data_IF_914994284473
#
_entry.id   IF_914994284473
#
_cell.length_a   1.000
_cell.length_b   1.000
_cell.length_c   1.000
_cell.angle_alpha   90.00
_cell.angle_beta   90.00
_cell.angle_gamma   90.00
#
_symmetry.space_group_name_H-M   'P 1'
#
loop_
_entity.id
_entity.type
_entity.pdbx_description
1 polymer ?
#
# COMPACT_ATOMS: atom_id res chain seq x y z
N UNK A 1 -4.10 18.97 -23.96
CA UNK A 1 -4.81 16.91 -23.31
C UNK A 1 -3.55 16.83 -22.05
N UNK A 2 -4.74 17.13 -21.08
CA UNK A 2 -4.05 17.59 -19.50
C UNK A 2 -3.30 16.56 -18.98
N UNK A 3 -2.19 17.35 -19.05
CA UNK A 3 -0.93 16.09 -18.10
C UNK A 3 -1.02 17.21 -16.97
N UNK A 4 -1.81 17.97 -16.60
CA UNK A 4 -2.39 18.13 -14.93
C UNK A 4 -2.81 17.51 -14.03
N UNK A 5 -3.49 16.42 -14.89
CA UNK A 5 -4.74 15.15 -14.21
C UNK A 5 -3.22 14.36 -14.01
N UNK A 6 -2.17 13.81 -14.49
CA UNK A 6 -1.14 12.97 -14.04
C UNK A 6 -0.28 13.38 -12.48
N UNK A 7 -0.48 14.35 -12.27
CA UNK A 7 0.39 14.78 -10.66
C UNK A 7 -0.15 13.76 -9.75
N UNK A 8 -0.54 12.97 -9.72
CA UNK A 8 -0.97 11.90 -8.72
C UNK A 8 -0.42 10.71 -9.12
N UNK A 9 0.90 10.23 -9.70
CA UNK A 9 1.50 9.16 -9.78
C UNK A 9 2.10 9.07 -8.12
N UNK A 10 1.51 7.92 -7.81
CA UNK A 10 2.21 7.93 -6.12
C UNK A 10 3.44 6.74 -6.58
N UNK A 11 4.36 6.40 -5.99
CA UNK A 11 5.06 5.27 -6.00
C UNK A 11 5.16 4.62 -4.39
N UNK A 12 5.68 3.41 -4.27
CA UNK A 12 6.15 2.40 -3.56
C UNK A 12 7.34 2.50 -3.02
N UNK A 13 8.02 3.12 -1.54
CA UNK A 13 9.18 2.72 -1.62
C UNK A 13 10.11 1.94 -1.89
N UNK A 14 11.33 1.43 -2.59
CA UNK A 14 11.99 0.05 -2.69
C UNK A 14 13.54 0.24 -1.94
N UNK A 15 13.94 -0.13 -1.28
CA UNK A 15 15.48 -0.33 -0.92
C UNK A 15 16.58 0.03 -1.83
N UNK A 16 15.96 -0.59 -3.04
CA UNK A 16 16.89 -0.27 -4.27
C UNK A 16 15.99 0.14 -5.73
N UNK A 17 17.24 1.06 -5.98
CA UNK A 17 16.61 1.95 -7.13
C UNK A 17 15.63 1.06 -8.35
N UNK A 18 15.34 1.13 -9.05
CA UNK A 18 14.22 2.64 -9.06
C UNK A 18 13.12 1.65 -7.96
N UNK A 19 12.05 2.92 -7.92
CA UNK A 19 11.11 3.04 -6.82
C UNK A 19 9.69 2.00 -7.44
N UNK A 20 8.79 1.61 -6.87
CA UNK A 20 7.54 1.08 -7.85
C UNK A 20 6.53 1.82 -7.92
N UNK A 21 6.65 2.24 -9.10
CA UNK A 21 5.34 3.37 -9.55
C UNK A 21 3.81 2.43 -9.51
N UNK A 22 3.12 3.18 -9.21
CA UNK A 22 1.83 2.83 -9.32
C UNK A 22 1.16 2.40 -10.98
N UNK A 23 1.19 2.91 -11.58
CA UNK A 23 1.14 2.52 -13.24
C UNK A 23 1.60 0.76 -13.97
N UNK A 24 3.23 0.89 -13.14
CA UNK A 24 3.84 -0.06 -13.54
C UNK A 24 3.17 -1.66 -12.70
N UNK A 25 2.95 -1.42 -11.20
CA UNK A 25 2.30 -2.36 -10.88
C UNK A 25 0.80 -2.87 -11.26
N UNK A 26 -0.09 -1.79 -10.74
CA UNK A 26 -1.06 -1.99 -11.51
C UNK A 26 -1.29 -2.48 -13.03
N UNK A 27 -0.29 -2.27 -13.74
CA UNK A 27 -0.27 -2.78 -15.45
C UNK A 27 0.03 -4.22 -15.25
N UNK A 28 1.02 -4.37 -13.96
CA UNK A 28 1.15 -6.30 -14.05
C UNK A 28 0.19 -6.98 -13.56
N UNK A 29 -0.46 -6.32 -12.32
CA UNK A 29 -1.82 -6.91 -12.28
C UNK A 29 -2.91 -6.98 -13.39
N UNK A 30 -2.96 -6.30 -14.14
CA UNK A 30 -4.02 -6.39 -15.34
C UNK A 30 -3.40 -7.11 -16.32
N UNK A 31 -1.88 -7.71 -16.38
CA UNK A 31 -1.58 -8.65 -17.31
C UNK A 31 -1.50 -9.63 -16.91
N UNK A 32 -1.53 -10.02 -15.43
CA UNK A 32 -1.73 -11.35 -14.63
C UNK A 32 -3.20 -11.64 -14.64
N UNK A 33 -4.07 -10.87 -14.64
CA UNK A 33 -5.24 -10.87 -14.83
C UNK A 33 -5.56 -11.71 -16.29
N UNK A 34 -5.56 -11.13 -17.44
CA UNK A 34 -5.37 -11.73 -18.91
C UNK A 34 -4.94 -12.81 -18.80
N UNK A 35 -3.91 -12.71 -18.59
CA UNK A 35 -3.03 -14.38 -18.31
C UNK A 35 -3.85 -15.62 -17.63
N UNK A 36 -4.89 -15.06 -17.18
CA UNK A 36 -5.70 -15.65 -15.89
C UNK A 36 -4.65 -16.93 -14.94
N UNK A 37 -3.75 -15.59 -14.16
CA UNK A 37 -2.61 -16.59 -13.28
C UNK A 37 -3.12 -16.74 -11.73
N UNK A 38 -4.59 -16.25 -11.55
CA UNK A 38 -5.42 -15.94 -10.32
C UNK A 38 -6.71 -16.28 -10.71
N UNK A 39 -7.50 -17.16 -9.63
CA UNK A 39 -8.54 -17.09 -9.10
C UNK A 39 -9.56 -15.47 -9.00
N UNK A 40 -8.85 -15.37 -7.82
CA UNK A 40 -9.09 -14.17 -7.36
C UNK A 40 -7.73 -13.86 -5.94
N UNK A 41 -8.13 -12.94 -6.02
CA UNK A 41 -6.75 -12.20 -5.41
C UNK A 41 -6.82 -10.77 -4.36
N UNK A 42 -6.36 -11.41 -3.30
CA UNK A 42 -6.57 -10.06 -2.40
C UNK A 42 -5.21 -9.44 -2.40
N UNK A 43 -5.01 -7.88 -2.19
CA UNK A 43 -3.68 -7.34 -1.65
C UNK A 43 -3.54 -6.08 -0.45
N UNK A 44 -3.29 -6.20 0.19
CA UNK A 44 -3.61 -5.78 1.55
C UNK A 44 -1.95 -4.72 1.59
N UNK A 45 -1.89 -3.41 1.75
CA UNK A 45 -0.86 -2.17 1.08
C UNK A 45 -0.83 -1.78 2.37
N UNK A 46 0.12 -2.16 2.91
CA UNK A 46 0.64 -0.66 4.04
C UNK A 46 2.13 0.35 3.54
N UNK A 47 1.19 1.63 3.50
CA UNK A 47 2.42 2.82 3.19
C UNK A 47 1.35 4.07 3.12
N UNK A 48 2.20 5.31 3.19
CA UNK A 48 1.92 6.10 3.15
C UNK A 48 0.96 6.78 1.79
N UNK A 49 -0.45 7.24 1.83
CA UNK A 49 -0.85 7.66 0.83
C UNK A 49 -1.27 6.56 -0.40
N UNK A 50 -1.32 5.21 0.58
CA UNK A 50 -1.36 3.92 -0.35
C UNK A 50 -2.82 3.54 -1.21
N UNK A 51 -3.46 4.37 -0.88
CA UNK A 51 -4.70 4.40 -1.61
C UNK A 51 -4.66 5.19 -2.99
N UNK A 52 -3.75 5.83 -3.27
CA UNK A 52 -2.93 6.76 -4.78
C UNK A 52 -2.71 5.43 -5.59
N UNK A 53 -2.28 4.44 -4.73
CA UNK A 53 -1.66 3.53 -5.92
C UNK A 53 -2.80 2.65 -6.64
N UNK A 54 -3.89 2.72 -6.49
CA UNK A 54 -5.18 2.03 -7.15
C UNK A 54 -6.35 2.71 -7.22
N UNK A 55 -6.19 4.08 -6.52
CA UNK A 55 -7.10 5.17 -7.18
C UNK A 55 -7.11 5.70 -8.89
N UNK A 56 -8.21 5.51 -9.55
CA UNK A 56 -8.41 5.70 -10.83
C UNK A 56 -7.44 4.64 -11.70
N UNK A 57 -6.98 3.65 -10.90
CA UNK A 57 -5.46 3.12 -12.13
C UNK A 57 -6.41 1.80 -12.21
N UNK A 58 -6.93 1.26 -10.86
CA UNK A 58 -7.18 -0.52 -10.97
C UNK A 58 -8.81 -0.33 -11.32
N UNK A 59 -8.87 -1.31 -12.59
CA UNK A 59 -10.32 -1.92 -12.75
C UNK A 59 -10.97 -2.48 -11.50
N UNK A 60 -12.47 -2.26 -11.55
CA UNK A 60 -13.45 -3.01 -10.38
C UNK A 60 -13.48 -4.84 -11.22
N UNK A 61 -13.41 -5.08 -12.42
CA UNK A 61 -13.85 -6.20 -13.22
C UNK A 61 -12.77 -7.38 -12.80
N UNK A 62 -11.89 -7.39 -11.95
CA UNK A 62 -10.58 -8.23 -12.00
C UNK A 62 -10.31 -9.44 -11.03
N UNK A 63 -11.53 -9.51 -10.57
CA UNK A 63 -11.74 -10.41 -9.08
C UNK A 63 -10.64 -10.22 -7.85
N UNK A 64 -10.40 -9.30 -7.73
CA UNK A 64 -9.18 -8.43 -6.78
C UNK A 64 -10.18 -7.58 -5.69
N UNK A 65 -9.51 -7.89 -4.68
CA UNK A 65 -10.14 -7.20 -3.95
C UNK A 65 -9.36 -6.36 -2.86
N UNK A 66 -8.61 -4.79 -2.70
CA UNK A 66 -7.49 -4.48 -2.24
C UNK A 66 -7.89 -3.34 -1.23
N UNK A 67 -7.29 -3.67 0.10
CA UNK A 67 -7.39 -3.11 1.17
C UNK A 67 -5.91 -1.91 1.03
N UNK A 68 -6.08 -0.31 1.71
CA UNK A 68 -5.23 0.37 1.99
C UNK A 68 -5.03 0.63 3.08
N UNK A 69 -3.63 1.19 4.08
CA UNK A 69 -3.54 1.95 5.19
C UNK A 69 -4.14 2.92 5.24
N UNK A 70 -4.21 4.12 4.67
CA UNK A 70 -4.28 5.25 4.34
C UNK A 70 -5.15 5.01 2.85
N UNK A 71 -5.65 6.42 2.71
CA UNK A 71 -6.72 6.98 1.61
C UNK A 71 -5.25 7.82 0.87
N UNK A 72 -5.47 8.18 -0.85
CA UNK A 72 -4.86 8.98 -1.61
C UNK A 72 -3.72 10.12 -1.28
N UNK A 73 -4.52 11.06 0.17
CA UNK A 73 -3.83 11.55 0.89
C UNK A 73 -2.91 12.03 2.24
N UNK A 74 -3.63 10.75 3.06
CA UNK A 74 -3.16 10.47 4.31
C UNK A 74 -2.40 9.83 4.29
N UNK A 75 -1.28 9.84 5.45
CA UNK A 75 -0.16 9.07 5.89
C UNK A 75 -0.85 7.77 6.39
N UNK A 76 -0.31 6.60 6.57
CA UNK A 76 0.00 5.77 7.62
C UNK A 76 0.93 5.72 8.36
N UNK A 77 0.45 5.10 9.85
CA UNK A 77 1.23 5.17 11.05
C UNK A 77 1.75 3.84 12.01
N UNK A 78 3.29 4.34 12.44
CA UNK A 78 3.61 2.86 13.37
C UNK A 78 2.79 2.89 14.22
N UNK A 79 3.09 1.96 14.93
CA UNK A 79 2.81 1.27 16.65
C UNK A 79 3.69 0.52 17.33
N UNK A 80 3.44 0.14 18.19
CA UNK A 80 4.21 -0.05 19.09
C UNK A 80 5.60 0.37 19.24
N UNK A 81 5.33 1.99 19.54
CA UNK A 81 6.38 2.70 19.46
C UNK A 81 6.97 3.37 20.57
N UNK A 82 8.65 3.32 20.97
CA UNK A 82 8.43 4.36 22.43
C UNK A 82 7.70 5.80 22.61
N UNK A 83 7.44 5.63 23.68
CA UNK A 83 6.69 6.69 24.31
C UNK A 83 5.27 6.42 23.60
N UNK A 84 4.46 5.62 23.06
CA UNK A 84 2.97 5.42 22.67
C UNK A 84 2.87 3.94 23.73
N UNK A 85 1.61 3.98 23.76
CA UNK A 85 0.83 3.00 24.81
C UNK A 85 0.14 1.63 23.71
N UNK A 86 0.35 0.64 23.75
CA UNK A 86 1.44 -0.15 24.27
C UNK A 86 2.70 0.47 23.99
N UNK A 87 3.23 0.58 24.55
CA UNK A 87 5.15 0.78 24.19
C UNK A 87 6.28 -0.54 24.15
N UNK A 88 7.24 -0.54 23.30
CA UNK A 88 7.70 -1.75 23.01
C UNK A 88 9.07 -1.89 24.14
N UNK A 89 9.35 -2.90 24.33
CA UNK A 89 10.68 -2.91 25.72
C UNK A 89 11.71 -1.70 25.49
N UNK A 90 12.23 -1.62 26.63
CA UNK A 90 13.26 -0.05 26.53
C UNK A 90 14.45 -0.29 25.68
N UNK A 91 14.92 -1.53 25.49
CA UNK A 91 16.01 -1.27 24.64
C UNK A 91 15.51 -1.61 23.10
N UNK A 92 13.63 -0.97 22.82
CA UNK A 92 13.83 -0.83 21.07
C UNK A 92 14.02 0.06 21.23
N UNK A 93 14.61 0.97 20.46
CA UNK A 93 14.60 2.77 20.16
C UNK A 93 13.51 2.94 18.69
N UNK A 94 12.69 1.94 18.32
CA UNK A 94 12.22 2.59 17.42
C UNK A 94 10.68 1.54 17.29
N UNK A 95 9.48 2.00 16.44
CA UNK A 95 8.29 1.37 16.16
C UNK A 95 8.71 -0.21 15.89
N UNK A 96 8.07 -0.77 16.54
CA UNK A 96 7.84 -2.97 16.29
C UNK A 96 6.72 -3.14 15.58
N UNK A 97 5.74 -2.19 14.60
CA UNK A 97 5.22 -2.58 13.51
C UNK A 97 4.52 -1.21 13.30
N UNK A 98 3.60 -1.33 12.16
CA UNK A 98 2.34 -0.24 11.29
C UNK A 98 0.84 -0.83 11.99
N UNK A 99 0.71 0.23 12.44
CA UNK A 99 -0.98 0.41 12.92
C UNK A 99 -2.08 -0.51 11.84
N UNK A 100 -1.83 -0.25 10.69
CA UNK A 100 -2.44 -1.29 9.73
C UNK A 100 -2.18 -2.70 9.51
N UNK A 101 -1.18 -2.63 9.75
CA UNK A 101 -0.56 -4.03 9.32
C UNK A 101 -0.58 -4.92 10.41
N UNK A 102 -0.33 -4.63 11.85
CA UNK A 102 -0.93 -5.55 13.07
C UNK A 102 -2.10 -5.41 13.45
N UNK A 103 -3.04 -4.41 12.80
CA UNK A 103 -4.36 -4.60 13.11
C UNK A 103 -4.84 -5.90 12.33
N UNK A 104 -4.66 -6.64 10.75
CA UNK A 104 -5.22 -7.30 10.45
C UNK A 104 -4.19 -8.65 10.82
N UNK A 105 -3.05 -8.34 11.07
CA UNK A 105 -2.22 -9.29 11.60
C UNK A 105 -2.86 -10.48 13.04
N UNK A 106 -3.37 -9.87 13.69
CA UNK A 106 -3.39 -9.76 15.24
C UNK A 106 -4.98 -9.81 15.57
N UNK A 107 -6.12 -9.78 14.75
CA UNK A 107 -7.53 -10.01 14.57
C UNK A 107 -7.56 -11.80 14.66
#
# INVERSE_FOLDING_TARGET
ENWELNLRVTFAGMPNMPFLYANDFVNVLKKMYHLRRYKEMVIYVEACESGSIFQGLLPKDMNMYVTTASNAEESSFGTYCPGMSPSPPQEYITCLGDLYSVAWMED
#
